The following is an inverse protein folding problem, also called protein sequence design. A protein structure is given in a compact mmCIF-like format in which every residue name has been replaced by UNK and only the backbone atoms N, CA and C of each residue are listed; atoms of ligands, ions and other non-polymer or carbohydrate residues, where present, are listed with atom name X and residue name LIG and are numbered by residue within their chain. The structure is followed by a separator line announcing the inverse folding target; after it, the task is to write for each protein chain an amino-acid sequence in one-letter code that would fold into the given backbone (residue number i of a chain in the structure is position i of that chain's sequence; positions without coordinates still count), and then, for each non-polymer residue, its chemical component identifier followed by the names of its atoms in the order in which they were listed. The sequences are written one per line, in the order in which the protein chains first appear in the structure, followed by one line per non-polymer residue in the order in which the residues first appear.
data_IF_151946594928
#
_entry.id   IF_151946594928
#
_cell.length_a   1.000
_cell.length_b   1.000
_cell.length_c   1.000
_cell.angle_alpha   90.00
_cell.angle_beta   90.00
_cell.angle_gamma   90.00
#
_symmetry.space_group_name_H-M   'P 1'
#
loop_
_entity.id
_entity.type
_entity.pdbx_description
1 polymer ?
#
# COMPACT_ATOMS: atom_id res chain seq x y z
N UNK A 1 2.72 26.40 31.77
CA UNK A 1 1.54 25.76 31.02
C UNK A 1 1.84 25.15 29.55
N UNK A 2 3.52 24.86 29.28
CA UNK A 2 3.66 24.52 28.26
C UNK A 2 3.91 22.84 28.27
N UNK A 3 3.96 22.12 29.22
CA UNK A 3 4.01 20.70 29.00
C UNK A 3 2.56 19.89 28.59
N UNK A 4 1.91 20.90 28.30
CA UNK A 4 0.46 19.90 27.63
C UNK A 4 0.25 19.92 26.44
N UNK A 5 0.53 21.43 25.60
CA UNK A 5 0.28 21.54 24.35
C UNK A 5 1.46 20.88 23.54
N UNK A 6 2.38 20.56 24.21
CA UNK A 6 3.94 19.39 23.64
C UNK A 6 3.94 18.06 23.96
N UNK A 7 2.93 17.77 24.69
CA UNK A 7 2.79 16.70 25.03
C UNK A 7 1.51 16.09 23.92
N UNK A 8 0.41 17.18 23.55
CA UNK A 8 -0.45 17.03 22.89
C UNK A 8 0.69 16.91 20.92
N UNK A 9 1.53 17.12 21.05
CA UNK A 9 1.66 17.17 19.76
C UNK A 9 2.11 15.56 19.37
N UNK A 10 3.79 15.76 20.77
CA UNK A 10 4.19 14.33 20.80
C UNK A 10 3.21 13.31 20.50
N UNK A 11 2.31 13.32 21.04
CA UNK A 11 0.89 12.35 20.91
C UNK A 11 0.37 12.10 19.48
N UNK A 12 0.03 12.90 18.95
CA UNK A 12 -0.15 13.55 17.66
C UNK A 12 0.87 12.91 16.40
N UNK A 13 2.08 12.96 16.58
CA UNK A 13 3.44 12.24 15.60
C UNK A 13 3.00 10.88 15.62
N UNK A 14 3.22 10.70 17.22
CA UNK A 14 3.16 9.04 17.65
C UNK A 14 2.04 8.37 16.89
N UNK A 15 0.95 8.92 17.04
CA UNK A 15 -0.12 8.27 16.22
C UNK A 15 -0.06 8.19 14.38
N UNK A 16 0.38 9.47 14.28
CA UNK A 16 0.94 9.87 12.39
C UNK A 16 2.07 8.31 12.52
N UNK A 17 2.94 8.64 12.82
CA UNK A 17 3.85 7.36 12.75
C UNK A 17 3.36 5.74 12.43
N UNK A 18 2.37 5.62 13.43
CA UNK A 18 1.64 3.97 13.54
C UNK A 18 1.08 4.15 12.45
N UNK A 19 -0.24 5.02 12.20
CA UNK A 19 -0.50 4.96 10.67
C UNK A 19 0.47 5.15 9.45
N UNK A 20 1.21 5.30 9.40
CA UNK A 20 2.36 5.27 7.97
C UNK A 20 2.96 3.91 7.94
N UNK A 21 3.40 3.34 9.36
CA UNK A 21 3.51 2.19 9.38
C UNK A 21 2.96 1.05 9.17
N UNK A 22 1.38 1.34 9.43
CA UNK A 22 0.11 0.61 8.80
C UNK A 22 0.18 0.57 7.40
N UNK A 23 0.32 1.41 6.80
CA UNK A 23 0.54 1.77 5.55
C UNK A 23 1.48 1.10 4.84
N UNK A 24 2.58 1.33 5.13
CA UNK A 24 3.90 0.65 4.61
C UNK A 24 3.63 -0.75 4.72
N UNK A 25 2.76 -1.49 5.58
CA UNK A 25 2.63 -2.77 5.75
C UNK A 25 1.19 -3.14 5.13
N UNK A 26 0.46 -2.55 4.49
CA UNK A 26 -0.79 -3.22 3.81
C UNK A 26 -0.34 -2.78 2.78
N UNK A 27 0.62 -2.28 2.15
CA UNK A 27 0.80 -2.11 1.01
C UNK A 27 2.10 -2.58 0.52
N UNK A 28 2.68 -3.45 1.64
CA UNK A 28 3.62 -4.01 1.17
C UNK A 28 5.41 -3.15 0.79
N UNK A 29 5.16 -2.10 1.34
CA UNK A 29 6.43 -1.43 1.36
C UNK A 29 7.00 -1.76 2.33
N UNK A 30 8.21 -1.88 2.12
CA UNK A 30 9.37 -2.23 3.42
C UNK A 30 10.02 -0.77 3.36
N UNK A 31 9.30 0.29 4.18
CA UNK A 31 9.30 1.43 4.39
C UNK A 31 10.75 1.78 6.01
N UNK A 32 10.68 2.49 6.06
CA UNK A 32 11.40 2.89 7.24
C UNK A 32 10.55 4.48 7.66
N UNK A 33 9.89 4.11 8.82
CA UNK A 33 9.15 5.09 9.86
C UNK A 33 9.84 5.76 11.15
N UNK A 34 10.13 7.07 10.98
CA UNK A 34 11.19 7.38 12.49
C UNK A 34 10.44 8.54 12.64
N UNK A 35 10.46 8.93 13.88
CA UNK A 35 10.30 10.15 14.89
C UNK A 35 11.64 11.46 15.21
N UNK A 36 11.19 12.44 14.85
CA UNK A 36 11.89 13.63 15.75
C UNK A 36 13.34 13.31 15.04
N UNK A 37 13.73 13.17 13.54
CA UNK A 37 14.93 12.87 12.69
C UNK A 37 15.48 14.16 12.41
N UNK A 38 16.45 14.33 12.93
CA UNK A 38 17.38 15.71 12.68
C UNK A 38 18.14 15.37 11.08
N UNK A 39 17.80 16.78 10.25
CA UNK A 39 18.51 16.51 8.95
C UNK A 39 19.13 17.66 8.54
N UNK A 40 20.21 17.32 7.80
CA UNK A 40 21.15 18.85 7.87
C UNK A 40 20.59 19.13 6.44
N UNK A 41 20.83 20.50 6.28
CA UNK A 41 20.29 21.16 5.08
C UNK A 41 21.49 21.41 4.46
N UNK A 42 21.70 21.98 3.50
CA UNK A 42 22.54 22.91 2.64
C UNK A 42 23.10 24.25 3.23
N UNK A 43 22.31 24.77 3.77
CA UNK A 43 22.57 26.22 5.28
C UNK A 43 23.35 25.76 6.40
N UNK A 44 23.41 24.65 6.45
CA UNK A 44 23.94 24.17 7.62
C UNK A 44 23.51 23.92 9.12
N UNK A 45 21.84 24.50 9.08
CA UNK A 45 21.28 23.75 9.96
C UNK A 45 20.74 22.57 10.03
N UNK A 46 20.71 22.21 11.28
CA UNK A 46 19.86 20.62 11.53
C UNK A 46 18.57 20.84 11.97
N UNK A 47 17.23 20.63 11.11
CA UNK A 47 16.26 20.54 10.64
C UNK A 47 15.44 19.42 11.09
N UNK A 48 14.87 19.32 12.14
CA UNK A 48 13.99 18.45 13.19
C UNK A 48 12.69 18.20 11.91
N UNK A 49 12.48 16.91 11.23
CA UNK A 49 11.44 16.30 10.48
C UNK A 49 10.45 15.43 11.64
N UNK A 50 9.61 16.11 11.89
CA UNK A 50 8.34 15.28 12.59
C UNK A 50 8.25 13.76 12.90
N UNK A 51 7.92 13.56 11.36
CA UNK A 51 7.92 11.51 11.41
C UNK A 51 8.85 11.69 10.07
N UNK A 52 9.93 11.01 9.82
CA UNK A 52 9.88 10.84 8.22
C UNK A 52 10.15 9.11 7.93
N UNK A 53 9.21 9.18 6.64
CA UNK A 53 8.76 7.59 5.47
C UNK A 53 9.81 7.95 4.77
N UNK A 54 10.59 6.87 4.58
CA UNK A 54 11.76 6.43 3.73
C UNK A 54 11.52 5.06 3.52
N UNK A 55 11.53 4.35 1.87
CA UNK A 55 12.04 3.36 1.13
C UNK A 55 12.86 3.56 0.33
N UNK A 56 13.86 2.15 -0.60
CA UNK A 56 14.22 1.99 -1.71
C UNK A 56 13.26 1.33 -2.48
N UNK A 57 13.50 1.92 -3.76
CA UNK A 57 12.50 1.26 -4.79
C UNK A 57 13.41 1.71 -6.28
N UNK A 58 13.76 0.43 -6.96
CA UNK A 58 14.55 0.43 -8.28
C UNK A 58 16.03 0.98 -7.94
N UNK A 59 16.88 1.09 -6.64
CA UNK A 59 17.76 1.52 -6.38
C UNK A 59 17.57 3.29 -5.76
N UNK A 60 16.90 3.74 -6.11
CA UNK A 60 16.52 5.23 -5.26
C UNK A 60 16.23 5.31 -4.51
N UNK A 61 16.17 6.11 -2.92
CA UNK A 61 16.11 6.47 -2.13
C UNK A 61 15.06 7.13 -1.78
N UNK A 62 13.64 6.58 -1.72
CA UNK A 62 12.43 7.81 -1.71
C UNK A 62 12.06 8.46 -0.08
N UNK A 63 12.18 9.75 0.01
CA UNK A 63 12.35 10.50 1.63
C UNK A 63 10.74 10.97 1.19
N UNK A 64 10.19 11.11 2.07
CA UNK A 64 8.64 12.07 2.57
C UNK A 64 8.84 12.60 4.13
N UNK A 65 9.35 13.80 4.33
CA UNK A 65 9.05 14.33 5.49
C UNK A 65 7.65 14.57 5.88
N UNK A 66 7.43 14.59 7.19
CA UNK A 66 5.35 14.51 7.34
C UNK A 66 5.74 15.41 8.95
N UNK A 67 5.29 16.90 8.53
CA UNK A 67 5.03 18.01 9.23
C UNK A 67 3.97 17.70 10.16
N UNK A 68 3.53 17.65 11.69
CA UNK A 68 2.26 17.42 12.23
C UNK A 68 1.95 18.64 12.82
N UNK A 69 0.76 19.16 12.78
CA UNK A 69 0.22 20.02 14.27
C UNK A 69 -0.69 19.79 14.56
N UNK A 70 -1.17 19.97 15.70
CA UNK A 70 -2.38 19.91 16.56
C UNK A 70 -3.16 20.40 17.71
N UNK A 71 -3.35 21.67 16.74
CA UNK A 71 -3.97 23.29 16.96
C UNK A 71 -5.32 23.07 16.90
N UNK A 72 -5.78 24.09 17.74
CA UNK A 72 -7.56 24.40 17.62
C UNK A 72 -7.45 25.63 16.51
N UNK A 73 -6.46 26.14 15.87
CA UNK A 73 -6.47 27.50 15.13
C UNK A 73 -6.50 26.99 13.51
N UNK A 74 -6.57 28.15 12.61
CA UNK A 74 -5.94 27.35 11.79
C UNK A 74 -4.69 27.67 11.19
N UNK A 75 -4.19 26.68 10.68
CA UNK A 75 -3.08 26.75 10.38
C UNK A 75 -2.36 27.67 9.24
N UNK A 76 -1.73 28.97 9.47
CA UNK A 76 -1.37 29.96 8.89
C UNK A 76 -0.44 29.63 7.86
N UNK A 77 0.31 31.02 7.06
CA UNK A 77 0.86 30.98 6.13
C UNK A 77 3.00 30.78 6.62
N UNK A 78 2.98 31.10 7.56
CA UNK A 78 4.09 30.70 8.23
C UNK A 78 4.78 29.25 8.68
N UNK A 79 3.24 28.55 9.29
CA UNK A 79 4.02 27.37 9.82
C UNK A 79 4.08 26.45 8.53
N UNK A 80 3.78 27.00 6.92
CA UNK A 80 3.93 26.33 5.65
C UNK A 80 5.34 26.92 5.01
N UNK A 81 5.09 28.25 5.11
CA UNK A 81 6.90 28.50 4.91
C UNK A 81 7.75 28.20 5.54
N UNK A 82 7.97 28.24 6.89
CA UNK A 82 9.00 27.30 7.41
C UNK A 82 8.92 25.60 7.15
N UNK A 83 8.29 25.33 6.90
CA UNK A 83 8.29 23.94 6.37
C UNK A 83 8.77 23.56 5.21
N UNK A 84 8.12 24.16 4.19
CA UNK A 84 9.13 24.54 3.17
C UNK A 84 10.31 25.16 2.98
N UNK A 85 10.92 26.04 3.93
CA UNK A 85 11.76 26.38 3.99
C UNK A 85 13.19 24.72 4.13
N UNK A 86 12.21 23.95 5.53
CA UNK A 86 13.27 22.83 5.83
C UNK A 86 13.33 21.54 4.44
N UNK A 87 12.54 21.83 3.60
CA UNK A 87 12.40 20.84 2.78
C UNK A 87 13.17 21.02 1.40
N UNK A 88 13.13 22.74 1.02
CA UNK A 88 14.16 22.98 0.34
C UNK A 88 15.84 22.76 0.44
N UNK A 89 16.34 22.96 2.11
CA UNK A 89 17.57 23.24 2.08
C UNK A 89 17.90 21.95 2.51
N UNK A 90 16.68 20.79 2.76
CA UNK A 90 17.22 19.32 2.92
C UNK A 90 17.40 18.48 1.60
N UNK A 91 16.40 19.22 0.44
CA UNK A 91 16.70 18.43 -0.90
C UNK A 91 15.98 17.14 -1.07
N UNK A 92 15.95 16.68 -2.25
CA UNK A 92 15.68 15.18 -2.83
C UNK A 92 14.71 14.69 -1.67
N UNK A 93 13.88 15.01 -1.02
CA UNK A 93 12.70 15.09 0.06
C UNK A 93 11.36 15.67 -0.37
N UNK A 94 10.51 15.29 -0.48
CA UNK A 94 9.17 15.18 -0.61
C UNK A 94 8.21 16.17 0.74
N UNK A 95 7.16 16.76 0.23
CA UNK A 95 6.46 17.11 2.08
C UNK A 95 5.16 17.03 1.94
N UNK A 96 4.70 16.35 3.51
CA UNK A 96 3.64 16.19 3.29
C UNK A 96 3.24 16.80 4.85
N UNK A 97 2.30 17.91 5.10
CA UNK A 97 1.56 18.49 6.54
C UNK A 97 0.41 18.00 6.91
N UNK A 98 0.17 17.67 8.02
CA UNK A 98 -0.56 16.67 8.34
C UNK A 98 -1.66 17.92 9.28
N UNK A 99 -2.72 18.39 9.60
CA UNK A 99 -3.25 18.56 10.90
C UNK A 99 -4.20 17.44 11.76
N UNK A 100 -3.96 17.71 12.64
CA UNK A 100 -5.19 17.03 13.38
C UNK A 100 -6.58 17.75 13.36
N UNK A 101 -6.73 18.74 13.76
CA UNK A 101 -8.02 19.11 13.36
C UNK A 101 -8.33 20.46 12.74
N UNK A 102 -7.31 21.51 12.94
CA UNK A 102 -7.13 22.67 12.20
C UNK A 102 -7.26 22.37 10.55
N UNK A 103 -8.03 23.55 10.18
CA UNK A 103 -8.41 23.97 8.80
C UNK A 103 -7.13 24.70 8.51
N UNK A 104 -6.75 25.00 7.08
CA UNK A 104 -5.62 25.59 6.62
C UNK A 104 -6.28 26.92 5.94
N UNK A 105 -5.59 28.08 6.13
CA UNK A 105 -5.94 29.03 5.08
C UNK A 105 -5.35 29.40 4.21
N UNK A 106 -5.99 30.12 3.10
CA UNK A 106 -5.29 30.26 2.06
C UNK A 106 -4.36 30.52 1.39
N UNK A 107 -3.44 31.21 2.77
CA UNK A 107 -2.24 31.76 2.20
C UNK A 107 -1.79 30.55 2.63
N UNK A 108 -1.82 29.67 2.95
CA UNK A 108 -0.68 27.85 3.64
C UNK A 108 -1.32 27.06 2.37
N UNK A 109 -2.38 27.28 1.58
CA UNK A 109 -2.68 26.70 0.55
C UNK A 109 -1.71 26.94 -0.50
N UNK A 110 -2.01 28.28 -1.07
CA UNK A 110 -1.13 28.62 -1.83
C UNK A 110 0.27 28.29 -1.90
N UNK A 111 1.08 29.02 -0.53
CA UNK A 111 2.48 28.26 -0.36
C UNK A 111 2.51 26.62 -0.55
N UNK A 112 1.88 25.87 -0.14
CA UNK A 112 1.33 24.45 -0.53
C UNK A 112 1.40 23.87 -1.83
N UNK A 113 0.24 24.63 -2.28
CA UNK A 113 0.24 24.74 -4.12
C UNK A 113 1.62 24.95 -4.60
N UNK A 114 2.20 25.97 -4.82
CA UNK A 114 2.68 26.46 -5.30
C UNK A 114 4.92 25.56 -4.95
N UNK A 115 4.54 25.02 -3.53
CA UNK A 115 5.83 24.24 -3.32
C UNK A 115 5.49 22.39 -3.32
N UNK A 116 4.66 22.22 -4.16
CA UNK A 116 4.84 20.69 -4.16
C UNK A 116 4.51 19.81 -2.66
N UNK A 117 3.65 20.67 -1.60
CA UNK A 117 3.69 20.06 -0.07
C UNK A 117 2.10 19.56 -0.22
N UNK A 118 1.70 18.47 0.02
CA UNK A 118 0.70 17.90 0.17
C UNK A 118 0.08 18.45 1.70
N UNK A 119 -1.22 18.94 1.62
CA UNK A 119 -2.01 19.19 3.07
C UNK A 119 -2.60 18.13 2.68
N UNK A 120 -2.88 17.42 4.59
CA UNK A 120 -4.22 16.13 4.95
C UNK A 120 -4.73 16.64 6.22
N UNK A 121 -5.61 16.49 6.07
CA UNK A 121 -6.49 15.98 7.75
C UNK A 121 -6.30 14.95 8.21
N UNK A 122 -6.69 14.52 9.53
CA UNK A 122 -6.54 13.40 10.29
C UNK A 122 -6.97 12.47 10.20
N UNK A 123 -8.53 13.02 9.81
CA UNK A 123 -10.16 12.55 9.30
C UNK A 123 -9.79 11.62 7.67
N UNK A 124 -8.61 12.38 7.15
CA UNK A 124 -8.71 11.69 5.35
C UNK A 124 -7.73 10.58 5.57
N UNK A 125 -6.92 10.51 6.44
CA UNK A 125 -5.91 9.96 7.00
C UNK A 125 -6.66 8.25 7.16
N UNK A 126 -8.04 8.48 8.31
CA UNK A 126 -8.38 6.99 8.35
C UNK A 126 -8.80 6.74 6.94
N UNK A 127 -9.60 7.69 6.04
CA UNK A 127 -10.28 6.54 4.87
C UNK A 127 -9.05 5.77 4.24
N UNK A 128 -7.59 6.23 3.93
CA UNK A 128 -6.39 4.97 3.37
C UNK A 128 -6.18 4.21 4.39
N UNK A 129 -6.64 4.34 6.18
CA UNK A 129 -6.19 2.83 7.01
C UNK A 129 -7.18 1.95 7.09
N UNK A 130 -8.85 2.58 6.68
CA UNK A 130 -9.99 1.65 6.52
C UNK A 130 -10.11 1.33 5.06
N UNK A 131 -9.02 0.66 4.48
CA UNK A 131 -10.14 -0.27 3.48
C UNK A 131 -11.07 -1.19 4.07
N UNK A 132 -12.19 -0.42 3.67
CA UNK A 132 -13.50 -0.97 4.42
C UNK A 132 -13.80 -2.42 4.30
N UNK A 133 -13.60 -3.11 5.22
CA UNK A 133 -14.62 -4.17 6.26
C UNK A 133 -13.86 -5.43 5.78
N UNK A 134 -13.47 -5.94 7.60
CA UNK A 134 -13.34 -7.32 7.92
C UNK A 134 -14.16 -8.61 7.20
N UNK A 135 -14.26 -8.84 6.12
CA UNK A 135 -14.36 -9.91 5.47
C UNK A 135 -13.53 -10.54 5.61
N UNK A 136 -12.06 -11.00 5.96
CA UNK A 136 -10.70 -11.33 5.72
C UNK A 136 -10.36 -12.27 5.16
N UNK A 137 -10.89 -13.04 3.99
CA UNK A 137 -9.92 -14.12 3.61
C UNK A 137 -10.05 -13.92 1.73
N UNK A 138 -11.08 -12.88 1.24
CA UNK A 138 -11.55 -12.86 -0.04
C UNK A 138 -10.52 -11.39 -0.25
N UNK A 139 -9.46 -11.65 -1.07
CA UNK A 139 -8.49 -10.32 -1.66
C UNK A 139 -9.66 -9.93 -2.74
N UNK A 140 -9.69 -8.30 -2.21
CA UNK A 140 -10.46 -7.65 -3.78
C UNK A 140 -9.70 -7.35 -4.78
N UNK A 141 -10.61 -5.62 -5.20
CA UNK A 141 -9.63 -5.37 -6.27
C UNK A 141 -8.72 -3.81 -6.06
N UNK A 142 -8.62 -3.81 -4.40
CA UNK A 142 -7.72 -2.96 -3.90
C UNK A 142 -6.34 -4.21 -3.38
N UNK A 143 -6.40 -5.36 -3.45
CA UNK A 143 -5.65 -6.35 -2.73
C UNK A 143 -4.41 -6.07 -3.94
N UNK A 144 -3.29 -6.02 -3.61
CA UNK A 144 -2.16 -5.58 -3.91
C UNK A 144 -1.87 -7.19 -4.22
N UNK A 145 -0.99 -8.12 -5.00
CA UNK A 145 -0.47 -9.04 -5.11
C UNK A 145 0.86 -9.21 -4.76
N UNK A 146 0.89 -9.78 -4.21
CA UNK A 146 2.41 -10.49 -3.55
C UNK A 146 2.62 -11.50 -2.76
N UNK A 147 3.19 -12.61 -3.57
CA UNK A 147 3.98 -12.53 -5.00
C UNK A 147 2.70 -12.93 -6.09
N UNK A 148 1.59 -12.73 -5.93
CA UNK A 148 0.82 -13.93 -6.87
C UNK A 148 -0.35 -12.64 -7.13
N UNK A 149 -0.98 -12.96 -8.36
CA UNK A 149 -2.58 -12.13 -8.63
C UNK A 149 -2.87 -13.59 -9.47
N UNK A 150 -4.36 -13.42 -8.76
CA UNK A 150 -5.38 -14.60 -9.91
C UNK A 150 -6.76 -14.07 -9.94
N UNK A 151 -7.35 -14.61 -10.20
CA UNK A 151 -8.73 -14.64 -10.47
C UNK A 151 -9.47 -15.53 -10.06
N UNK A 152 -10.64 -14.67 -9.11
CA UNK A 152 -11.95 -15.62 -8.51
C UNK A 152 -12.83 -15.32 -8.84
N UNK A 153 -13.64 -16.62 -8.86
CA UNK A 153 -15.08 -16.54 -9.34
C UNK A 153 -15.90 -15.81 -8.40
N UNK A 154 -16.84 -14.31 -8.60
CA UNK A 154 -17.43 -14.03 -8.08
C UNK A 154 -18.59 -14.65 -7.50
N UNK A 155 -19.02 -15.30 -8.52
CA UNK A 155 -20.29 -16.73 -7.84
C UNK A 155 -20.22 -17.57 -7.12
N UNK A 156 -19.01 -18.21 -6.82
CA UNK A 156 -18.91 -19.28 -5.71
C UNK A 156 -19.33 -18.72 -4.24
N UNK A 157 -20.03 -19.61 -3.59
CA UNK A 157 -20.71 -19.76 -2.51
C UNK A 157 -19.24 -20.22 -1.80
N UNK A 158 -18.38 -20.98 -1.89
CA UNK A 158 -17.51 -22.11 -0.66
C UNK A 158 -16.23 -21.64 -1.57
N UNK A 159 -15.09 -21.10 -0.37
CA UNK A 159 -14.09 -21.04 -0.65
C UNK A 159 -12.73 -21.89 -1.26
N UNK A 160 -13.60 -23.07 -1.95
CA UNK A 160 -13.06 -23.90 -3.16
C UNK A 160 -13.82 -23.65 -4.38
N UNK A 161 -14.68 -23.01 -4.55
CA UNK A 161 -15.62 -22.50 -5.66
C UNK A 161 -15.53 -21.08 -6.20
N UNK A 162 -15.03 -20.19 -5.12
CA UNK A 162 -14.41 -18.87 -5.32
C UNK A 162 -13.19 -18.79 -5.65
N UNK A 163 -12.44 -19.73 -5.20
CA UNK A 163 -10.68 -19.99 -5.52
C UNK A 163 -10.73 -20.95 -6.85
N UNK A 164 -11.32 -21.75 -7.47
CA UNK A 164 -11.50 -22.56 -8.53
C UNK A 164 -11.36 -21.55 -9.87
N UNK A 165 -11.02 -21.88 -11.24
CA UNK A 165 -11.10 -21.84 -11.88
C UNK A 165 -11.64 -22.73 -13.19
N UNK A 166 -12.56 -23.25 -13.42
CA UNK A 166 -13.43 -24.00 -14.25
C UNK A 166 -13.19 -25.47 -14.20
N UNK A 167 -13.10 -25.86 -12.69
CA UNK A 167 -13.31 -26.89 -11.80
C UNK A 167 -11.26 -27.47 -11.94
N UNK A 168 -10.69 -26.61 -13.18
CA UNK A 168 -9.03 -27.20 -13.07
C UNK A 168 -8.25 -26.88 -11.86
N UNK A 169 -8.63 -25.78 -10.97
CA UNK A 169 -7.65 -25.57 -10.34
C UNK A 169 -7.53 -24.09 -9.63
N UNK A 170 -6.97 -23.54 -8.55
CA UNK A 170 -6.26 -22.02 -8.68
C UNK A 170 -5.26 -21.63 -9.55
N UNK A 171 -5.37 -20.74 -10.01
CA UNK A 171 -4.42 -20.14 -11.00
C UNK A 171 -3.39 -18.80 -10.67
N UNK A 172 -2.61 -19.25 -10.45
CA UNK A 172 -1.51 -18.07 -10.04
C UNK A 172 -0.65 -17.28 -10.69
N UNK A 173 -0.85 -16.22 -10.72
CA UNK A 173 0.38 -15.24 -11.58
C UNK A 173 1.56 -14.42 -10.71
N UNK A 174 2.82 -14.66 -11.39
CA UNK A 174 3.74 -13.22 -10.92
C UNK A 174 3.38 -11.90 -10.92
N UNK A 175 2.48 -11.95 -12.45
CA UNK A 175 2.81 -10.52 -12.69
C UNK A 175 1.33 -10.00 -13.72
N UNK A 176 0.82 -9.36 -12.74
CA UNK A 176 -0.92 -8.59 -13.15
C UNK A 176 -0.87 -8.63 -14.69
N UNK A 177 0.23 -7.92 -15.64
CA UNK A 177 0.04 -7.81 -16.79
C UNK A 177 -0.43 -9.51 -17.29
N UNK A 178 0.23 -10.38 -17.12
CA UNK A 178 -0.26 -11.76 -17.88
C UNK A 178 -1.54 -11.85 -17.04
N UNK A 179 -2.06 -12.04 -15.68
CA UNK A 179 -3.45 -12.10 -15.46
C UNK A 179 -4.47 -11.79 -15.99
N UNK A 180 -4.14 -10.56 -16.51
CA UNK A 180 -4.84 -9.73 -17.31
C UNK A 180 -5.23 -9.84 -18.69
N UNK A 181 -4.14 -10.43 -19.34
CA UNK A 181 -4.37 -10.86 -20.62
C UNK A 181 -5.43 -12.50 -20.89
N UNK A 182 -4.83 -13.01 -19.42
CA UNK A 182 -6.13 -14.51 -18.98
C UNK A 182 -7.71 -13.79 -18.50
N UNK A 183 -7.66 -12.87 -18.12
CA UNK A 183 -8.73 -12.47 -17.38
C UNK A 183 -9.70 -12.28 -19.11
N UNK A 184 -9.19 -11.47 -19.81
CA UNK A 184 -9.93 -11.16 -20.89
C UNK A 184 -10.14 -12.14 -22.06
N UNK A 185 -9.60 -13.71 -21.80
CA UNK A 185 -10.33 -14.59 -22.61
C UNK A 185 -10.84 -15.15 -21.90
N UNK A 186 -10.60 -15.24 -20.35
CA UNK A 186 -12.05 -15.80 -19.41
C UNK A 186 -13.15 -14.86 -19.83
N UNK A 187 -13.21 -13.83 -20.12
CA UNK A 187 -14.34 -12.69 -20.18
C UNK A 187 -15.19 -13.38 -21.56
N UNK A 188 -14.16 -13.40 -22.19
CA UNK A 188 -14.94 -13.73 -23.78
C UNK A 188 -15.91 -14.81 -23.48
N UNK A 189 -15.40 -15.73 -22.41
CA UNK A 189 -16.23 -16.98 -22.52
C UNK A 189 -17.32 -17.29 -21.42
N UNK A 190 -17.07 -16.58 -20.53
CA UNK A 190 -17.77 -16.44 -19.21
C UNK A 190 -18.31 -15.19 -18.67
N UNK A 191 -18.06 -14.40 -19.24
CA UNK A 191 -18.06 -12.91 -19.13
C UNK A 191 -17.62 -12.72 -17.60
N UNK A 192 -18.38 -11.91 -16.63
CA UNK A 192 -17.93 -10.96 -15.72
C UNK A 192 -18.03 -11.71 -14.82
N UNK A 193 -17.72 -13.04 -14.21
CA UNK A 193 -17.83 -14.42 -13.32
C UNK A 193 -16.52 -14.33 -12.68
N UNK A 194 -15.34 -13.85 -13.30
CA UNK A 194 -14.33 -13.76 -12.97
C UNK A 194 -13.46 -12.18 -12.82
N UNK A 195 -12.96 -12.20 -11.35
CA UNK A 195 -12.42 -10.95 -11.10
C UNK A 195 -10.74 -11.27 -10.60
N UNK A 196 -10.46 -10.14 -11.62
CA UNK A 196 -8.81 -10.36 -11.18
C UNK A 196 -8.60 -9.46 -9.60
N UNK A 197 -7.73 -10.02 -9.23
CA UNK A 197 -7.71 -9.73 -7.25
C UNK A 197 -5.78 -9.72 -7.10
N UNK A 198 -5.57 -9.47 -6.22
CA UNK A 198 -4.19 -9.96 -5.59
C UNK A 198 -3.78 -10.65 -4.31
N UNK A 199 -3.15 -11.59 -4.62
CA UNK A 199 -3.16 -12.85 -3.27
C UNK A 199 -2.37 -12.39 -2.34
N UNK A 200 -3.08 -11.82 -1.02
CA UNK A 200 -2.44 -11.59 0.30
C UNK A 200 -2.33 -12.54 0.54
N UNK A 201 -0.77 -12.44 1.73
CA UNK A 201 -0.26 -13.52 2.30
C UNK A 201 -1.20 -14.40 3.39
N UNK A 202 -2.25 -13.85 4.12
CA UNK A 202 -3.08 -14.43 4.45
C UNK A 202 -4.17 -15.57 3.57
N UNK A 203 -4.31 -15.14 2.61
CA UNK A 203 -5.11 -15.69 1.12
C UNK A 203 -4.00 -16.70 0.65
N UNK A 204 -2.55 -16.72 0.82
CA UNK A 204 -1.50 -17.75 0.09
C UNK A 204 -1.45 -18.75 0.88
N UNK A 205 -1.70 -18.49 2.72
CA UNK A 205 -1.50 -19.77 4.11
C UNK A 205 -3.45 -20.44 3.31
N UNK A 206 -3.89 -19.63 3.09
CA UNK A 206 -5.88 -20.70 2.45
C UNK A 206 -5.30 -21.82 1.36
N UNK A 207 -4.95 -20.57 0.13
CA UNK A 207 -4.60 -21.28 -0.99
C UNK A 207 -3.79 -22.95 -0.72
N UNK A 208 -2.52 -22.65 0.23
CA UNK A 208 -1.89 -23.90 0.95
C UNK A 208 -2.17 -24.94 1.58
N UNK A 209 -3.40 -24.40 2.78
CA UNK A 209 -4.75 -25.45 3.44
C UNK A 209 -5.01 -26.15 1.90
N UNK A 210 -5.73 -25.02 1.54
CA UNK A 210 -6.67 -25.93 0.05
C UNK A 210 -6.11 -27.09 -0.76
N UNK A 211 -4.61 -26.70 -0.95
CA UNK A 211 -3.91 -28.01 -1.54
C UNK A 211 -3.74 -29.06 -0.76
N UNK A 212 -3.39 -29.01 0.56
CA UNK A 212 -2.92 -29.62 1.59
C UNK A 212 -4.26 -30.97 1.74
N UNK A 213 -5.29 -30.40 2.19
CA UNK A 213 -6.71 -30.61 3.17
C UNK A 213 -7.46 -31.04 2.03
N UNK A 214 -7.62 -30.55 1.19
CA UNK A 214 -8.79 -30.55 -0.03
C UNK A 214 -8.09 -31.20 -1.40
N UNK A 215 -6.67 -31.49 -1.55
CA UNK A 215 -6.14 -31.57 -2.83
C UNK A 215 -6.60 -30.95 -3.94
N UNK A 216 -6.86 -29.82 -3.79
CA UNK A 216 -6.81 -28.72 -4.89
C UNK A 216 -5.80 -28.59 -5.25
N UNK A 217 -5.75 -28.36 -6.72
CA UNK A 217 -4.37 -28.45 -7.69
C UNK A 217 -4.24 -26.41 -7.62
N UNK A 218 -2.94 -26.71 -7.78
CA UNK A 218 -2.38 -25.13 -7.68
C UNK A 218 -1.49 -25.16 -8.87
N UNK A 219 -1.39 -24.22 -9.76
CA UNK A 219 -1.01 -24.02 -11.04
C UNK A 219 -0.37 -22.54 -10.91
N UNK A 220 0.87 -22.31 -11.43
CA UNK A 220 1.66 -20.86 -11.49
C UNK A 220 1.98 -20.87 -13.02
N UNK A 221 1.76 -19.49 -13.56
CA UNK A 221 1.73 -19.35 -14.63
C UNK A 221 3.01 -19.39 -15.25
N UNK A 222 3.36 -20.31 -16.25
CA UNK A 222 4.65 -19.93 -16.91
C UNK A 222 4.91 -18.58 -17.98
N UNK A 223 5.16 -17.88 -17.24
CA UNK A 223 5.95 -16.67 -18.29
C UNK A 223 6.74 -16.92 -19.40
N UNK A 224 7.72 -17.75 -19.20
CA UNK A 224 9.18 -18.37 -20.71
C UNK A 224 8.02 -19.00 -21.34
N UNK A 225 7.32 -20.16 -21.35
CA UNK A 225 6.83 -21.01 -22.30
C UNK A 225 5.65 -20.17 -22.64
N UNK A 226 4.79 -19.67 -22.42
CA UNK A 226 3.33 -18.99 -22.34
C UNK A 226 3.48 -18.07 -24.22
N UNK A 227 2.84 -18.23 -24.96
CA UNK A 227 2.83 -17.29 -25.98
C UNK A 227 1.13 -16.40 -25.09
N UNK A 228 1.65 -15.17 -25.34
CA UNK A 228 0.13 -14.46 -24.82
C UNK A 228 -0.66 -14.24 -26.10
N UNK A 229 -0.26 -14.75 -27.23
CA UNK A 229 -1.28 -14.75 -28.64
C UNK A 229 -1.54 -15.85 -28.89
N UNK A 230 -1.37 -16.77 -27.93
CA UNK A 230 -1.69 -18.51 -28.37
C UNK A 230 -1.82 -19.55 -27.37
N UNK A 231 -3.37 -19.54 -26.96
CA UNK A 231 -3.98 -21.05 -26.55
C UNK A 231 -3.26 -22.38 -27.34
N UNK A 232 -2.93 -23.24 -26.42
CA UNK A 232 -3.29 -23.05 -24.55
C UNK A 232 -1.85 -22.60 -24.08
N UNK A 233 -2.07 -21.90 -23.00
CA UNK A 233 -0.84 -21.17 -22.06
C UNK A 233 -0.99 -22.36 -21.41
N UNK A 234 0.64 -22.33 -20.60
CA UNK A 234 1.52 -23.17 -19.76
C UNK A 234 1.50 -22.29 -18.23
N UNK A 235 1.26 -23.79 -17.19
CA UNK A 235 1.29 -23.70 -15.98
C UNK A 235 2.20 -24.80 -15.43
N UNK A 236 2.66 -24.12 -14.62
CA UNK A 236 3.63 -25.34 -13.22
C UNK A 236 2.41 -25.76 -12.51
N UNK A 237 2.49 -27.49 -12.16
CA UNK A 237 2.07 -27.14 -10.77
C UNK A 237 2.79 -26.93 -9.62
N UNK A 238 1.93 -26.29 -8.88
CA UNK A 238 2.87 -26.34 -7.87
C UNK A 238 2.05 -26.90 -6.55
N UNK A 239 3.48 -27.75 -5.70
CA UNK A 239 2.82 -28.59 -4.76
C UNK A 239 2.93 -27.62 -2.98
N UNK A 240 2.65 -28.21 -2.02
CA UNK A 240 2.79 -27.27 -0.92
C UNK A 240 3.95 -26.88 -0.51
N UNK A 241 4.95 -27.13 -0.80
CA UNK A 241 6.40 -26.89 -0.28
C UNK A 241 6.71 -25.56 -0.93
N UNK A 242 6.40 -25.91 -2.42
CA UNK A 242 6.40 -24.66 -3.15
C UNK A 242 5.77 -23.41 -2.91
N UNK A 243 4.70 -23.48 -2.50
CA UNK A 243 3.67 -22.49 -1.85
C UNK A 243 4.29 -21.67 -0.68
N UNK A 244 4.91 -22.88 -0.01
CA UNK A 244 5.42 -22.08 1.67
C UNK A 244 6.47 -21.42 1.00
N UNK A 245 7.48 -22.05 0.40
CA UNK A 245 8.32 -20.56 -0.19
C UNK A 245 8.28 -19.36 -0.20
N UNK A 246 6.92 -19.27 -0.47
CA UNK A 246 6.19 -18.13 -0.57
C UNK A 246 5.74 -17.07 0.49
N UNK A 247 5.41 -18.15 1.56
CA UNK A 247 4.74 -17.34 2.46
C UNK A 247 5.80 -16.67 3.64
N UNK A 248 5.59 -15.59 4.45
CA UNK A 248 6.13 -14.74 5.12
C UNK A 248 5.69 -14.83 6.08
#
# INVERSE_FOLDING_TARGET
MNNTSQMKGEKFESVVEKIYVQIATNERIKAKVEKHVPMFGDDGASHEIDVLYSYEHFGVNYRVAIECKNWKNPINVAELRNFSYKLEHIGNINGIFISAESEFQDGAKKVSSFNGIRLIRYNELHRFIKGQNDQYLIPDFKTIGDPFWMLMNSRGKTSIEQNMILDEGIFLFENKYFAEQFQKLLLLNYGDAFKLVGVSQLHLKEIKCLKNNYKVSVKLFNQFTSDLNRIPYHFWDLDAKDIEMYIR
#
